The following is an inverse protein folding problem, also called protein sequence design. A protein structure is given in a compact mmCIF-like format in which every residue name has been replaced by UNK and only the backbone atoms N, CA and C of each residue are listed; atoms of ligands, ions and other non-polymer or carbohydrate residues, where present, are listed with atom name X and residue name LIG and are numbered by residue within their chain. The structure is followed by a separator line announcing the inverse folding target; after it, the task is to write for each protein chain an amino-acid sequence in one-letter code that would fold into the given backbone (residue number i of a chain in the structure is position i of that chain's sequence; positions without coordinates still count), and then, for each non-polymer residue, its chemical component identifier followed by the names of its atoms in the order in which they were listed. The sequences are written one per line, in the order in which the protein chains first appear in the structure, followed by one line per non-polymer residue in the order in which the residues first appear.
data_IF_231667761769
#
_entry.id   IF_231667761769
#
_cell.length_a   1.000
_cell.length_b   1.000
_cell.length_c   1.000
_cell.angle_alpha   90.00
_cell.angle_beta   90.00
_cell.angle_gamma   90.00
#
_symmetry.space_group_name_H-M   'P 1'
#
loop_
_entity.id
_entity.type
_entity.pdbx_description
1 polymer ?
#
# COMPACT_ATOMS: atom_id res chain seq x y z
N UNK A 1 4.03 -8.21 8.24
CA UNK A 1 3.11 -9.41 7.61
C UNK A 1 4.25 -10.24 6.16
N UNK A 2 4.56 -11.25 6.67
CA UNK A 2 5.55 -11.56 5.33
C UNK A 2 4.87 -12.60 4.52
N UNK A 3 3.46 -12.93 4.10
CA UNK A 3 2.67 -13.41 3.43
C UNK A 3 1.79 -12.80 2.81
N UNK A 4 0.77 -12.06 2.61
CA UNK A 4 -0.09 -11.30 2.86
C UNK A 4 -0.51 -12.00 1.12
N UNK A 5 -2.08 -12.14 1.18
CA UNK A 5 -2.65 -13.19 0.07
C UNK A 5 -3.00 -11.96 -0.48
N UNK A 6 -3.99 -12.01 -1.38
CA UNK A 6 -4.69 -11.33 -2.58
C UNK A 6 -5.89 -10.96 -1.78
N UNK A 7 -6.65 -12.13 -1.56
CA UNK A 7 -7.79 -11.98 -0.98
C UNK A 7 -7.62 -11.28 0.58
N UNK A 8 -6.72 -11.42 1.05
CA UNK A 8 -6.55 -10.43 2.83
C UNK A 8 -6.31 -8.83 2.39
N UNK A 9 -5.47 -8.61 0.85
CA UNK A 9 -5.36 -7.10 0.94
C UNK A 9 -7.16 -6.91 0.16
N UNK A 10 -7.53 -7.73 -0.78
CA UNK A 10 -8.87 -6.56 -1.41
C UNK A 10 -9.94 -6.38 -0.48
N UNK A 11 -10.05 -6.95 0.56
CA UNK A 11 -11.30 -6.25 1.93
C UNK A 11 -10.73 -5.24 2.51
N UNK A 12 -9.19 -5.56 3.32
CA UNK A 12 -8.91 -4.54 4.03
C UNK A 12 -8.72 -3.08 3.03
N UNK A 13 -7.85 -3.19 1.78
CA UNK A 13 -8.10 -2.01 0.95
C UNK A 13 -9.48 -1.35 0.75
N UNK A 14 -10.45 -2.25 0.66
CA UNK A 14 -11.90 -1.52 0.14
C UNK A 14 -12.09 -0.63 1.43
N UNK A 15 -12.00 -0.72 2.86
CA UNK A 15 -12.38 -0.82 4.17
C UNK A 15 -11.38 0.73 4.11
N UNK A 16 -10.64 0.66 3.71
CA UNK A 16 -9.50 2.15 4.15
C UNK A 16 -10.17 2.97 2.61
N UNK A 17 -10.61 2.66 1.94
CA UNK A 17 -11.00 3.58 0.72
C UNK A 17 -12.13 4.37 1.42
N UNK A 18 -13.26 3.67 1.59
CA UNK A 18 -14.28 3.71 2.19
C UNK A 18 -13.86 4.82 3.10
N UNK A 19 -12.74 4.78 4.31
CA UNK A 19 -12.94 5.30 5.09
C UNK A 19 -11.70 6.47 4.91
N UNK A 20 -11.84 7.12 3.52
CA UNK A 20 -11.02 8.24 3.12
C UNK A 20 -9.54 8.16 3.27
N UNK A 21 -9.14 6.35 3.29
CA UNK A 21 -7.48 6.68 3.23
C UNK A 21 -7.35 6.76 1.85
N UNK A 22 -5.92 6.33 1.73
CA UNK A 22 -5.40 5.82 0.60
C UNK A 22 -4.53 4.52 0.58
N UNK A 23 -4.04 3.99 -0.75
CA UNK A 23 -3.63 2.21 -0.42
C UNK A 23 -2.86 2.55 -1.70
N UNK A 24 -1.19 1.62 -1.94
CA UNK A 24 -0.70 2.22 -2.74
C UNK A 24 0.20 1.34 -2.46
N UNK A 25 1.08 0.55 -3.84
CA UNK A 25 2.37 0.09 -3.98
C UNK A 25 3.03 0.97 -3.67
N UNK A 26 4.13 0.35 -3.26
CA UNK A 26 5.77 0.82 -2.78
C UNK A 26 5.87 1.96 -4.11
N UNK A 27 5.43 1.79 -5.05
CA UNK A 27 5.74 2.98 -6.13
C UNK A 27 5.02 3.86 -6.16
N UNK A 28 3.89 3.95 -5.40
CA UNK A 28 3.02 4.66 -5.58
C UNK A 28 1.83 4.07 -6.37
N UNK A 29 1.87 3.02 -7.14
CA UNK A 29 0.85 2.55 -8.13
C UNK A 29 -0.64 2.04 -7.63
N UNK A 30 -0.96 1.09 -8.03
CA UNK A 30 -2.09 0.36 -8.04
C UNK A 30 -2.11 -1.15 -8.11
N UNK A 31 -0.73 -1.40 -8.35
CA UNK A 31 -0.38 -2.72 -8.35
C UNK A 31 -0.25 -3.55 -6.70
N UNK A 32 -0.99 -3.27 -5.82
CA UNK A 32 -1.03 -3.30 -4.17
C UNK A 32 -1.70 -4.92 -3.84
N UNK A 33 -2.53 -5.46 -5.01
CA UNK A 33 -3.12 -6.35 -4.81
C UNK A 33 -2.23 -7.59 -4.87
N UNK A 34 -1.66 -7.28 -6.72
CA UNK A 34 -1.18 -8.74 -6.48
C UNK A 34 0.50 -8.60 -6.96
N UNK A 35 1.68 -7.41 -6.46
CA UNK A 35 2.22 -6.80 -6.47
C UNK A 35 3.48 -7.30 -5.16
N UNK A 36 2.50 -8.23 -4.32
CA UNK A 36 2.96 -8.31 -2.94
C UNK A 36 3.27 -7.18 -1.62
N UNK A 37 3.30 -5.96 -2.37
CA UNK A 37 3.65 -4.52 -1.86
C UNK A 37 2.78 -3.78 -1.39
N UNK A 38 2.04 -3.60 -0.16
CA UNK A 38 1.21 -2.28 -0.08
C UNK A 38 1.10 -1.43 1.16
N UNK A 39 0.60 -0.31 1.15
CA UNK A 39 0.68 0.76 1.95
C UNK A 39 -0.46 1.64 2.19
N UNK A 40 -1.33 1.13 2.71
CA UNK A 40 -2.63 1.48 3.27
C UNK A 40 -2.15 2.55 4.14
N UNK A 41 -2.84 3.98 4.39
CA UNK A 41 -3.15 4.72 5.33
C UNK A 41 -3.76 6.14 5.06
N UNK A 42 -3.74 6.84 6.14
CA UNK A 42 -4.73 8.31 5.57
C UNK A 42 -3.64 9.24 5.52
N UNK A 43 -4.10 10.59 5.59
CA UNK A 43 -2.86 11.85 5.20
C UNK A 43 -1.56 11.67 5.76
N UNK A 44 -1.19 10.56 6.32
CA UNK A 44 0.65 10.47 6.55
C UNK A 44 1.01 9.29 5.52
N UNK A 45 -0.04 8.75 5.03
CA UNK A 45 0.15 7.79 3.77
C UNK A 45 1.17 8.30 2.59
N UNK A 46 1.05 9.64 1.84
CA UNK A 46 2.55 9.94 1.50
C UNK A 46 4.01 9.97 1.45
N UNK A 47 4.00 10.62 3.22
CA UNK A 47 5.15 10.76 3.54
C UNK A 47 5.35 9.32 4.02
N UNK A 48 5.06 8.30 3.91
CA UNK A 48 5.42 7.15 4.54
C UNK A 48 6.18 6.50 2.98
N UNK A 49 5.16 6.67 1.88
CA UNK A 49 5.68 6.25 0.27
C UNK A 49 6.86 6.84 0.03
N UNK A 50 7.15 8.83 0.30
CA UNK A 50 8.62 8.91 0.34
C UNK A 50 9.79 8.48 1.33
N UNK A 51 9.75 7.53 2.58
CA UNK A 51 10.57 7.16 3.32
C UNK A 51 10.73 5.71 2.49
N UNK A 52 10.02 5.11 2.42
CA UNK A 52 9.91 3.52 1.70
C UNK A 52 10.48 3.60 0.09
N UNK A 53 10.26 4.70 -0.78
CA UNK A 53 11.04 4.88 -1.91
C UNK A 53 12.26 5.28 -1.53
N UNK A 54 12.85 6.47 -1.03
CA UNK A 54 14.29 5.98 -0.57
C UNK A 54 14.86 5.62 -0.22
N UNK A 55 14.63 4.05 0.68
CA UNK A 55 15.03 2.98 0.62
C UNK A 55 15.03 2.04 -0.13
N UNK A 56 13.72 1.18 -0.79
CA UNK A 56 13.37 0.44 -1.65
C UNK A 56 12.99 0.35 -3.44
N UNK A 57 12.94 2.03 -3.16
CA UNK A 57 12.82 2.55 -4.79
C UNK A 57 13.63 1.75 -5.68
N UNK A 58 14.86 1.78 -5.52
CA UNK A 58 15.77 1.37 -6.09
C UNK A 58 16.45 -0.06 -6.32
N UNK A 59 15.02 -0.52 -6.75
CA UNK A 59 15.33 -1.63 -7.75
C UNK A 59 14.63 -1.89 -9.55
#
# INVERSE_FOLDING_TARGET
EYNLNAWDVAAGALIVQEAGGTVTDFKGGDDFLFGREIIAGNAAQPQMLKVIQKHWGKK
#
